data_IF_689600082884
#
_entry.id   IF_689600082884
#
_cell.length_a   1.000
_cell.length_b   1.000
_cell.length_c   1.000
_cell.angle_alpha   90.00
_cell.angle_beta   90.00
_cell.angle_gamma   90.00
#
_symmetry.space_group_name_H-M   'P 1'
#
loop_
_entity.id
_entity.type
_entity.pdbx_description
1 polymer ?
#
# COMPACT_ATOMS: atom_id res chain seq x y z
N UNK A 1 -37.06 -16.92 -46.72
CA UNK A 1 -36.22 -18.38 -46.55
C UNK A 1 -34.73 -18.32 -45.73
N UNK A 2 -35.08 -18.45 -44.47
CA UNK A 2 -34.17 -20.06 -43.42
C UNK A 2 -32.73 -20.10 -43.95
N UNK A 3 -32.47 -20.53 -42.48
CA UNK A 3 -32.23 -21.08 -40.94
C UNK A 3 -30.76 -21.36 -40.45
N UNK A 4 -30.56 -20.92 -39.27
CA UNK A 4 -29.59 -21.10 -38.51
C UNK A 4 -29.35 -20.41 -37.30
N UNK A 5 -30.15 -21.04 -36.64
CA UNK A 5 -29.63 -21.22 -34.87
C UNK A 5 -28.80 -22.19 -34.42
N UNK A 6 -28.01 -22.26 -33.51
CA UNK A 6 -27.77 -22.81 -32.76
C UNK A 6 -27.92 -22.48 -31.06
N UNK A 7 -28.57 -23.13 -30.74
CA UNK A 7 -28.66 -22.76 -29.14
C UNK A 7 -28.38 -23.80 -28.36
N UNK A 8 -27.22 -23.87 -27.39
CA UNK A 8 -26.77 -25.16 -26.34
C UNK A 8 -26.74 -24.87 -25.01
N UNK A 9 -27.19 -25.24 -24.48
CA UNK A 9 -27.52 -25.09 -23.02
C UNK A 9 -26.55 -25.64 -22.14
N UNK A 10 -26.65 -24.75 -21.46
CA UNK A 10 -26.56 -25.15 -19.38
C UNK A 10 -25.98 -26.46 -18.98
N UNK A 11 -24.62 -26.07 -17.62
CA UNK A 11 -24.64 -26.70 -16.91
C UNK A 11 -24.11 -26.64 -15.38
N UNK A 12 -24.58 -25.58 -15.04
CA UNK A 12 -24.80 -25.43 -13.25
C UNK A 12 -23.83 -26.49 -12.90
N UNK A 13 -23.40 -25.79 -11.92
CA UNK A 13 -22.24 -26.52 -10.47
C UNK A 13 -22.24 -25.34 -9.18
N UNK A 14 -22.86 -25.42 -8.19
CA UNK A 14 -23.11 -25.28 -7.25
C UNK A 14 -21.57 -24.97 -6.70
N UNK A 15 -20.96 -23.99 -6.15
CA UNK A 15 -20.27 -23.46 -5.21
C UNK A 15 -20.12 -23.09 -4.12
N UNK A 16 -20.44 -24.11 -3.15
CA UNK A 16 -20.79 -23.52 -1.16
C UNK A 16 -19.61 -23.46 -0.83
N UNK A 17 -18.98 -22.10 0.13
CA UNK A 17 -17.93 -22.16 0.27
C UNK A 17 -18.19 -22.84 1.70
N UNK A 18 -16.76 -23.87 1.70
CA UNK A 18 -16.61 -25.35 3.36
C UNK A 18 -15.98 -23.89 4.28
N UNK A 19 -17.04 -24.26 5.28
CA UNK A 19 -16.50 -23.66 6.63
C UNK A 19 -15.64 -24.75 7.11
N UNK A 20 -14.08 -24.78 7.53
CA UNK A 20 -13.18 -25.50 8.65
C UNK A 20 -13.32 -25.02 9.88
N UNK A 21 -13.82 -25.61 10.58
CA UNK A 21 -13.65 -25.78 12.31
C UNK A 21 -12.63 -26.72 12.11
N UNK A 22 -11.26 -26.54 12.76
CA UNK A 22 -10.32 -27.39 13.23
C UNK A 22 -10.54 -27.23 14.77
N UNK A 23 -10.36 -28.25 15.77
CA UNK A 23 -10.11 -28.38 17.08
C UNK A 23 -10.47 -29.68 17.78
N UNK A 24 -9.35 -30.34 18.19
CA UNK A 24 -9.33 -31.76 18.55
C UNK A 24 -8.16 -32.30 19.35
N UNK A 25 -7.61 -31.73 20.15
CA UNK A 25 -6.64 -31.60 20.68
C UNK A 25 -6.88 -33.43 21.42
N UNK A 26 -6.19 -34.42 21.07
CA UNK A 26 -5.88 -35.58 21.96
C UNK A 26 -4.58 -35.69 21.43
N UNK A 27 -4.12 -36.36 22.77
CA UNK A 27 -2.59 -37.24 22.57
C UNK A 27 -2.45 -37.55 24.07
N UNK A 28 -2.77 -38.82 23.96
CA UNK A 28 -2.48 -40.42 24.92
C UNK A 28 -1.75 -39.87 25.84
N UNK A 29 -2.03 -40.65 27.08
CA UNK A 29 -1.23 -41.16 28.41
C UNK A 29 0.20 -41.96 27.88
N UNK A 30 0.81 -42.03 28.26
CA UNK A 30 2.17 -43.32 28.42
C UNK A 30 2.62 -43.12 30.17
N UNK A 31 1.76 -44.27 30.60
CA UNK A 31 2.04 -44.56 31.94
C UNK A 31 3.06 -45.53 32.16
N UNK A 32 4.26 -45.85 33.43
CA UNK A 32 4.87 -46.64 33.78
C UNK A 32 6.50 -46.06 33.73
N UNK A 33 7.34 -46.30 34.66
CA UNK A 33 7.12 -46.70 35.86
C UNK A 33 8.79 -46.22 36.61
N UNK A 34 8.14 -46.50 38.16
CA UNK A 34 9.53 -46.72 39.42
C UNK A 34 10.65 -46.93 39.14
N UNK A 35 11.81 -46.26 40.15
CA UNK A 35 11.84 -46.38 41.36
C UNK A 35 13.40 -45.38 41.64
N UNK A 36 12.78 -44.78 42.79
CA UNK A 36 13.81 -45.42 44.29
C UNK A 36 14.99 -44.96 44.66
N UNK A 37 15.18 -43.88 45.42
CA UNK A 37 16.23 -44.01 46.26
C UNK A 37 16.39 -42.75 47.81
N UNK A 38 15.82 -42.63 48.47
CA UNK A 38 16.09 -41.75 49.52
C UNK A 38 17.13 -41.76 50.06
N UNK A 39 18.20 -40.15 50.49
CA UNK A 39 18.77 -40.83 51.80
C UNK A 39 19.23 -38.70 52.45
N UNK A 40 19.11 -39.06 53.55
CA UNK A 40 19.64 -37.82 54.60
C UNK A 40 20.49 -37.07 54.46
N UNK A 41 21.28 -35.70 54.48
CA UNK A 41 21.92 -34.94 55.69
C UNK A 41 22.31 -33.95 55.31
N UNK A 42 21.86 -32.34 56.30
CA UNK A 42 22.58 -31.96 57.41
C UNK A 42 23.15 -30.75 56.91
N UNK A 43 22.76 -29.48 57.02
CA UNK A 43 23.33 -27.99 56.67
C UNK A 43 25.14 -27.90 57.26
N UNK A 44 25.55 -26.53 56.37
CA UNK A 44 24.97 -25.20 57.11
C UNK A 44 25.19 -24.24 55.68
N UNK A 45 24.59 -22.96 55.54
CA UNK A 45 24.39 -21.45 55.13
C UNK A 45 25.94 -21.21 54.16
N UNK A 46 25.75 -20.69 53.02
CA UNK A 46 26.51 -20.43 52.44
C UNK A 46 25.74 -19.08 51.15
N UNK A 47 26.04 -18.13 51.65
CA UNK A 47 25.64 -16.64 50.82
C UNK A 47 26.10 -16.77 49.56
N UNK A 48 25.61 -16.64 48.03
CA UNK A 48 25.42 -16.42 47.18
C UNK A 48 24.50 -15.67 46.34
N UNK A 49 24.46 -14.74 46.39
CA UNK A 49 23.74 -13.84 45.71
C UNK A 49 23.20 -14.39 43.98
N UNK A 50 21.90 -14.35 43.92
CA UNK A 50 20.86 -14.43 42.74
C UNK A 50 20.66 -13.44 41.94
N UNK A 51 21.21 -13.31 40.72
CA UNK A 51 20.80 -12.56 39.84
C UNK A 51 19.59 -12.36 39.93
N UNK A 52 18.96 -11.25 39.19
CA UNK A 52 17.82 -10.75 38.78
C UNK A 52 17.61 -11.07 37.94
N UNK A 53 17.12 -12.24 37.41
CA UNK A 53 16.01 -12.27 36.16
C UNK A 53 15.15 -11.87 36.04
N UNK A 54 15.07 -10.90 34.77
CA UNK A 54 14.05 -9.91 34.36
C UNK A 54 12.90 -10.82 33.93
N UNK A 55 11.51 -10.33 34.87
CA UNK A 55 10.77 -10.79 34.49
C UNK A 55 10.14 -11.54 32.86
N UNK A 56 10.03 -12.45 32.52
CA UNK A 56 9.76 -13.02 31.22
C UNK A 56 8.54 -12.25 30.67
N UNK A 57 8.78 -10.96 29.86
CA UNK A 57 7.43 -10.73 29.27
C UNK A 57 7.15 -11.93 28.33
N UNK A 58 5.82 -12.41 29.04
CA UNK A 58 4.93 -13.67 28.00
C UNK A 58 4.37 -13.04 26.57
N UNK A 59 4.09 -13.56 25.92
CA UNK A 59 3.48 -13.22 24.50
C UNK A 59 2.45 -12.11 25.02
N UNK A 60 2.43 -11.03 24.99
CA UNK A 60 1.64 -9.89 24.76
C UNK A 60 0.40 -10.62 24.02
N UNK A 61 -0.69 -11.19 24.66
CA UNK A 61 -2.18 -11.05 24.50
C UNK A 61 -2.60 -9.81 23.81
N UNK A 62 -2.35 -9.62 22.59
CA UNK A 62 -2.40 -8.60 21.53
C UNK A 62 -3.98 -8.60 21.62
N UNK A 63 -4.86 -7.59 22.02
CA UNK A 63 -6.20 -7.72 22.09
C UNK A 63 -6.92 -7.62 21.10
N UNK A 64 -8.11 -8.63 21.20
CA UNK A 64 -8.55 -8.77 20.12
C UNK A 64 -9.43 -7.79 18.74
N UNK A 65 -10.03 -6.73 20.44
CA UNK A 65 -10.95 -5.30 19.59
C UNK A 65 -9.87 -4.39 18.91
N UNK A 66 -8.65 -4.57 18.53
CA UNK A 66 -8.28 -3.88 17.81
C UNK A 66 -7.46 -4.99 16.65
N UNK A 67 -8.08 -5.51 15.80
CA UNK A 67 -7.08 -6.89 15.17
C UNK A 67 -7.59 -5.68 13.71
N UNK A 68 -8.71 -4.48 13.54
CA UNK A 68 -8.80 -3.70 12.18
C UNK A 68 -7.70 -2.70 11.96
N UNK A 69 -6.71 -2.15 13.24
CA UNK A 69 -5.82 -1.59 13.17
C UNK A 69 -4.46 -1.78 12.10
N UNK A 70 -4.37 -3.44 12.81
CA UNK A 70 -3.37 -4.09 11.80
C UNK A 70 -3.57 -4.15 10.34
N UNK A 71 -4.81 -4.70 10.85
CA UNK A 71 -5.22 -5.09 8.98
C UNK A 71 -5.16 -3.43 8.39
N UNK A 72 -5.57 -2.42 8.88
CA UNK A 72 -5.34 -0.94 7.97
C UNK A 72 -4.06 -0.97 7.77
N UNK A 73 -3.03 -1.20 8.54
CA UNK A 73 -1.39 -0.75 8.68
C UNK A 73 -1.13 -1.73 7.63
N UNK A 74 -1.37 -2.97 7.47
CA UNK A 74 -1.00 -4.15 6.49
C UNK A 74 -1.62 -3.95 5.12
N UNK A 75 -3.03 -3.43 4.88
CA UNK A 75 -3.51 -2.73 3.10
C UNK A 75 -3.03 -1.70 2.96
N UNK A 76 -2.83 -0.60 4.20
CA UNK A 76 -1.57 0.22 3.78
C UNK A 76 -0.14 0.24 2.75
N UNK A 77 0.39 -0.85 4.00
CA UNK A 77 1.71 -1.54 3.15
C UNK A 77 1.93 -1.84 1.96
N UNK A 78 0.86 -3.04 1.89
CA UNK A 78 0.54 -3.69 0.52
C UNK A 78 -0.27 -2.36 -0.33
N UNK A 79 -0.50 -1.51 -0.22
CA UNK A 79 -1.24 -0.65 -1.05
C UNK A 79 -2.58 -1.04 -1.78
N UNK A 80 -3.18 -1.57 -0.82
CA UNK A 80 -4.48 -1.75 -1.44
C UNK A 80 -6.09 -1.09 -0.43
N UNK A 81 -6.85 0.03 -1.38
CA UNK A 81 -7.08 0.80 -1.33
C UNK A 81 -8.44 -0.11 -0.40
N UNK A 82 -9.02 0.81 0.53
CA UNK A 82 -10.10 0.22 1.52
C UNK A 82 -11.08 0.85 1.99
N UNK A 83 -12.10 0.62 3.08
CA UNK A 83 -12.99 1.51 3.37
C UNK A 83 -12.89 0.88 4.91
N UNK A 84 -12.64 1.69 5.82
CA UNK A 84 -13.37 1.07 7.18
C UNK A 84 -14.51 1.66 7.88
N UNK A 85 -15.35 0.47 8.09
CA UNK A 85 -16.98 0.86 8.40
C UNK A 85 -17.12 0.46 9.84
N UNK A 86 -17.53 2.16 10.41
CA UNK A 86 -17.71 1.93 11.88
C UNK A 86 -19.31 2.11 12.00
N UNK A 87 -19.49 1.04 12.93
CA UNK A 87 -21.17 1.64 13.76
C UNK A 87 -20.82 2.85 14.35
N UNK A 88 -21.13 3.90 13.87
CA UNK A 88 -21.13 4.92 14.59
C UNK A 88 -22.11 5.09 15.91
N UNK A 89 -23.87 4.85 15.65
CA UNK A 89 -24.62 4.90 16.72
C UNK A 89 -25.50 3.98 16.42
N UNK A 90 -26.08 3.38 17.56
CA UNK A 90 -27.49 2.39 17.30
C UNK A 90 -28.64 2.75 18.27
N UNK A 91 -29.93 2.94 17.91
CA UNK A 91 -31.02 2.40 18.57
C UNK A 91 -32.00 1.50 18.57
N UNK A 92 -32.57 1.42 19.05
CA UNK A 92 -33.35 -0.06 19.83
C UNK A 92 -32.55 -1.19 19.44
N UNK A 93 -33.03 -2.17 18.91
CA UNK A 93 -32.42 -3.48 18.80
C UNK A 93 -31.69 -4.03 17.94
N UNK A 94 -30.75 -3.82 17.72
CA UNK A 94 -29.21 -4.10 16.74
C UNK A 94 -28.36 -5.21 17.36
N UNK A 95 -27.65 -5.40 15.62
CA UNK A 95 -26.50 -6.77 15.93
C UNK A 95 -25.47 -6.53 16.83
N UNK A 96 -25.38 -5.59 16.70
CA UNK A 96 -23.96 -5.04 17.22
C UNK A 96 -24.00 -3.38 17.67
N UNK A 97 -22.87 -3.16 18.83
CA UNK A 97 -22.66 -1.63 19.70
C UNK A 97 -22.05 -0.62 18.67
N UNK A 98 -22.51 0.18 18.99
CA UNK A 98 -21.63 1.79 18.79
C UNK A 98 -20.14 1.58 18.61
N UNK A 99 -18.95 1.82 18.06
CA UNK A 99 -17.85 1.42 17.99
C UNK A 99 -17.02 0.11 16.86
N UNK A 100 -18.58 -0.91 16.61
CA UNK A 100 -17.78 -1.97 15.90
C UNK A 100 -17.57 -1.71 14.51
N UNK A 101 -16.42 -2.28 14.45
CA UNK A 101 -15.45 -1.90 13.37
C UNK A 101 -15.32 -3.15 12.07
N UNK A 102 -15.50 -2.76 10.73
CA UNK A 102 -15.19 -4.10 9.86
C UNK A 102 -14.17 -3.27 8.52
N UNK A 103 -13.11 -3.84 8.24
CA UNK A 103 -12.32 -2.95 6.83
C UNK A 103 -13.08 -4.03 5.84
N UNK A 104 -13.02 -3.58 4.59
CA UNK A 104 -13.44 -4.11 3.22
C UNK A 104 -12.88 -3.44 1.89
N UNK A 105 -11.96 -4.46 1.26
CA UNK A 105 -11.38 -3.89 0.16
C UNK A 105 -12.28 -4.46 -0.93
N UNK A 106 -12.04 -4.00 -2.76
CA UNK A 106 -12.69 -4.24 -3.51
C UNK A 106 -12.88 -5.68 -3.73
N UNK A 107 -12.08 -6.59 -2.97
CA UNK A 107 -12.35 -7.96 -3.15
C UNK A 107 -12.03 -9.23 -1.67
N UNK A 108 -12.04 -8.14 -0.46
CA UNK A 108 -12.13 -9.10 0.70
C UNK A 108 -12.87 -7.96 1.69
N UNK A 109 -12.99 -9.02 2.35
CA UNK A 109 -13.85 -8.24 4.22
C UNK A 109 -12.81 -8.69 5.26
N UNK A 110 -12.67 -7.96 6.44
CA UNK A 110 -12.25 -8.18 7.41
C UNK A 110 -12.91 -7.72 8.76
N UNK A 111 -13.46 -8.58 9.64
CA UNK A 111 -14.44 -8.42 11.12
C UNK A 111 -15.64 -8.45 10.06
N UNK A 112 -16.35 -7.90 11.28
CA UNK A 112 -18.12 -7.94 10.84
C UNK A 112 -18.54 -7.07 11.94
N UNK A 113 -19.74 -6.45 11.44
CA UNK A 113 -20.46 -5.01 11.92
C UNK A 113 -22.11 -5.95 12.75
N UNK A 114 -22.57 -7.28 12.28
CA UNK A 114 -23.22 -8.04 12.96
C UNK A 114 -24.13 -9.16 11.55
N UNK A 115 -23.39 -9.17 10.39
CA UNK A 115 -23.79 -9.81 9.27
C UNK A 115 -25.38 -9.56 8.43
N UNK A 116 -25.59 -10.42 7.63
CA UNK A 116 -27.56 -9.98 6.96
C UNK A 116 -27.22 -8.68 6.14
N UNK A 117 -28.37 -8.32 5.87
CA UNK A 117 -28.52 -7.26 4.93
C UNK A 117 -27.72 -5.96 4.93
N UNK A 118 -27.56 -6.21 6.11
CA UNK A 118 -27.14 -4.47 6.55
C UNK A 118 -25.79 -4.56 6.48
N UNK A 119 -24.66 -5.53 6.88
CA UNK A 119 -23.26 -5.67 6.58
C UNK A 119 -23.55 -5.97 4.71
N UNK A 120 -24.16 -6.81 4.17
CA UNK A 120 -23.84 -6.68 2.12
C UNK A 120 -24.44 -5.31 2.05
N UNK A 121 -25.73 -4.61 2.54
CA UNK A 121 -25.32 -3.38 1.50
C UNK A 121 -24.19 -2.13 2.02
N UNK A 122 -23.97 -2.72 3.47
CA UNK A 122 -22.66 -1.42 4.01
C UNK A 122 -21.37 -2.15 2.71
N UNK A 123 -21.12 -3.18 2.90
CA UNK A 123 -19.94 -3.42 2.16
C UNK A 123 -20.06 -2.96 0.83
N UNK A 124 -21.29 -3.33 -0.57
CA UNK A 124 -21.67 -2.39 -1.40
C UNK A 124 -21.17 -1.25 -1.62
N UNK A 125 -22.32 -0.78 -0.54
CA UNK A 125 -21.89 0.74 -0.62
C UNK A 125 -19.75 1.11 -0.32
N UNK A 126 -19.46 0.26 0.15
CA UNK A 126 -17.70 0.48 0.50
C UNK A 126 -16.95 0.77 -0.52
N UNK A 127 -17.44 -0.44 -1.42
CA UNK A 127 -17.28 -1.10 -2.60
C UNK A 127 -17.37 -0.09 -4.09
N UNK A 128 -18.65 0.30 -4.26
CA UNK A 128 -18.88 1.26 -5.09
C UNK A 128 -18.02 2.80 -5.04
N UNK A 129 -17.20 3.34 -3.18
CA UNK A 129 -16.77 3.94 -3.14
C UNK A 129 -15.69 3.94 -3.63
N UNK A 130 -15.14 2.73 -3.41
CA UNK A 130 -13.86 2.41 -3.68
C UNK A 130 -13.82 3.05 -5.48
N UNK A 131 -14.46 2.35 -6.10
CA UNK A 131 -14.50 2.54 -7.40
C UNK A 131 -14.65 4.21 -7.80
N UNK A 132 -15.49 4.55 -7.19
CA UNK A 132 -15.53 6.39 -7.62
C UNK A 132 -14.56 6.67 -7.38
N UNK A 133 -13.64 6.82 -6.25
CA UNK A 133 -12.81 7.19 -5.21
C UNK A 133 -11.33 6.93 -6.53
N UNK A 134 -11.21 5.60 -6.86
CA UNK A 134 -10.43 5.51 -7.69
C UNK A 134 -10.37 5.73 -9.08
N UNK A 135 -11.61 6.41 -9.38
CA UNK A 135 -11.96 6.72 -10.88
C UNK A 135 -12.03 5.81 -12.04
N UNK A 136 -12.41 4.58 -11.55
CA UNK A 136 -12.64 3.22 -12.66
C UNK A 136 -14.15 2.80 -12.66
N UNK A 137 -14.65 3.28 -12.04
CA UNK A 137 -16.56 3.21 -12.98
C UNK A 137 -16.68 3.44 -14.14
N UNK A 138 -18.08 3.40 -14.78
CA UNK A 138 -18.18 3.92 -15.57
C UNK A 138 -18.99 5.75 -15.44
N UNK A 139 -18.18 6.20 -15.91
CA UNK A 139 -18.57 7.97 -15.90
C UNK A 139 -20.45 8.03 -16.39
N UNK A 140 -21.42 8.86 -15.58
CA UNK A 140 -21.98 8.92 -16.54
C UNK A 140 -21.92 10.01 -17.94
N UNK A 141 -21.96 10.25 -19.08
CA UNK A 141 -21.36 10.40 -19.78
C UNK A 141 -21.70 11.92 -20.37
N UNK A 142 -22.37 12.77 -19.51
CA UNK A 142 -22.92 13.68 -19.78
C UNK A 142 -22.73 14.97 -18.19
N UNK A 143 -21.73 14.13 -17.66
CA UNK A 143 -21.39 15.38 -16.11
C UNK A 143 -19.88 15.89 -16.89
N UNK A 144 -19.80 17.19 -16.77
CA UNK A 144 -18.48 17.72 -17.47
C UNK A 144 -17.93 17.52 -15.93
N UNK A 145 -15.84 17.53 -16.74
CA UNK A 145 -15.56 17.63 -15.45
C UNK A 145 -15.64 19.05 -14.57
N UNK A 146 -16.28 19.01 -14.23
CA UNK A 146 -15.81 20.41 -12.67
C UNK A 146 -14.83 20.01 -11.78
N UNK A 147 -14.16 20.69 -12.12
CA UNK A 147 -12.96 21.29 -11.46
C UNK A 147 -12.88 21.16 -9.69
N UNK A 148 -13.77 20.92 -9.41
CA UNK A 148 -13.83 21.07 -7.77
C UNK A 148 -15.05 19.92 -7.26
N UNK A 149 -15.24 19.15 -8.04
CA UNK A 149 -16.08 18.21 -7.63
C UNK A 149 -14.77 17.00 -7.83
N UNK A 150 -13.76 17.08 -7.08
CA UNK A 150 -13.41 15.73 -6.91
C UNK A 150 -14.08 14.67 -6.12
N UNK A 151 -14.32 13.20 -6.59
CA UNK A 151 -14.64 12.22 -5.79
C UNK A 151 -14.66 12.43 -4.61
N UNK A 152 -15.68 12.66 -4.00
CA UNK A 152 -15.03 13.35 -2.34
C UNK A 152 -14.87 11.93 -1.70
N UNK A 153 -13.63 11.75 -1.13
CA UNK A 153 -13.17 11.24 -0.15
C UNK A 153 -13.75 11.08 0.89
N UNK A 154 -14.82 11.85 1.04
CA UNK A 154 -14.99 11.79 2.50
C UNK A 154 -16.03 11.32 3.15
N UNK A 155 -15.70 11.33 3.97
CA UNK A 155 -16.44 10.20 5.57
C UNK A 155 -18.12 10.68 5.28
N UNK A 156 -18.68 9.61 5.20
CA UNK A 156 -20.37 9.75 5.09
C UNK A 156 -20.49 8.63 5.77
N UNK A 157 -21.99 8.99 6.67
CA UNK A 157 -23.00 8.80 7.56
C UNK A 157 -24.33 8.11 6.82
N UNK A 158 -24.16 6.74 7.29
CA UNK A 158 -25.43 6.14 6.39
C UNK A 158 -26.22 5.51 7.65
N UNK A 159 -27.50 5.83 7.38
CA UNK A 159 -28.25 5.66 8.20
C UNK A 159 -29.46 4.24 7.76
N UNK A 160 -29.36 3.38 8.53
CA UNK A 160 -30.37 1.65 8.27
C UNK A 160 -31.21 1.60 9.26
N UNK A 161 -32.63 1.62 8.92
CA UNK A 161 -33.98 1.59 9.52
C UNK A 161 -34.09 -0.34 9.61
N UNK A 162 -33.35 -0.95 10.55
CA UNK A 162 -33.76 -2.12 10.94
C UNK A 162 -35.09 -2.82 11.24
N UNK A 163 -35.37 -3.48 10.33
CA UNK A 163 -36.98 -3.75 10.03
C UNK A 163 -37.19 -4.60 8.77
N UNK A 164 -38.27 -4.54 8.34
CA UNK A 164 -39.11 -5.50 7.32
C UNK A 164 -38.69 -5.16 5.51
N UNK A 165 -38.23 -3.11 5.92
CA UNK A 165 -37.49 -2.51 4.68
C UNK A 165 -36.19 -3.26 4.75
N UNK A 166 -35.71 -4.15 5.32
CA UNK A 166 -34.22 -4.62 5.13
C UNK A 166 -34.16 -5.90 5.33
N UNK A 167 -35.38 -6.60 5.05
CA UNK A 167 -35.43 -8.17 5.24
C UNK A 167 -35.23 -8.51 6.63
N UNK A 168 -34.91 -7.85 8.21
CA UNK A 168 -34.18 -8.02 9.06
C UNK A 168 -35.24 -8.06 10.03
N UNK A 169 -35.21 -8.75 11.29
CA UNK A 169 -35.44 -9.16 12.06
C UNK A 169 -35.36 -8.05 13.22
N UNK A 170 -34.30 -7.21 13.27
CA UNK A 170 -34.15 -6.76 14.65
C UNK A 170 -35.02 -5.15 13.89
N UNK A 171 -35.68 -4.44 14.99
CA UNK A 171 -36.14 -3.22 14.93
C UNK A 171 -35.65 -2.06 15.39
N UNK A 172 -34.70 -2.19 15.29
CA UNK A 172 -33.30 -0.85 15.69
C UNK A 172 -33.16 -0.57 14.62
N UNK A 173 -32.29 1.11 15.01
CA UNK A 173 -31.76 1.90 13.73
C UNK A 173 -30.07 1.66 13.83
N UNK A 174 -29.84 1.68 12.79
CA UNK A 174 -28.21 1.42 12.83
C UNK A 174 -27.57 3.09 12.10
N UNK A 175 -26.59 3.57 12.38
CA UNK A 175 -26.40 4.90 11.74
C UNK A 175 -24.81 4.39 11.72
N UNK A 176 -24.32 4.28 10.22
CA UNK A 176 -22.37 4.00 9.95
C UNK A 176 -21.64 4.42 9.25
N UNK A 177 -20.54 4.91 9.51
CA UNK A 177 -19.85 5.47 8.87
C UNK A 177 -18.97 5.10 8.03
N UNK A 178 -18.92 5.21 6.86
CA UNK A 178 -17.94 4.89 6.01
C UNK A 178 -16.94 5.92 5.37
N UNK A 179 -15.50 5.67 5.98
CA UNK A 179 -14.18 6.12 6.25
C UNK A 179 -13.27 5.25 4.92
N UNK A 180 -13.17 5.79 3.90
CA UNK A 180 -11.85 5.51 2.53
C UNK A 180 -10.42 5.85 3.14
N UNK A 181 -9.77 4.57 3.11
CA UNK A 181 -8.47 4.80 3.22
C UNK A 181 -8.00 4.71 1.35
N UNK A 182 -7.37 5.65 1.26
CA UNK A 182 -6.59 5.03 -0.01
C UNK A 182 -4.74 4.90 0.01
N UNK A 183 -4.06 4.50 -0.40
CA UNK A 183 -2.61 4.30 -0.25
C UNK A 183 -2.56 5.65 -1.48
N UNK A 184 -1.44 5.93 -0.92
CA UNK A 184 -0.73 7.15 -1.71
C UNK A 184 -0.39 6.81 -3.49
N UNK A 185 -0.78 7.14 -4.29
CA UNK A 185 -0.70 6.85 -5.90
C UNK A 185 -0.04 6.00 -6.06
N UNK A 186 1.05 6.94 -6.25
CA UNK A 186 2.20 7.57 -6.96
C UNK A 186 3.50 7.00 -5.81
N UNK A 187 4.50 5.64 -6.56
CA UNK A 187 5.73 5.58 -6.14
C UNK A 187 6.75 6.11 -7.01
N UNK A 188 7.84 7.00 -5.77
CA UNK A 188 8.87 7.40 -6.59
C UNK A 188 10.08 6.44 -5.77
N UNK A 189 11.03 6.29 -6.44
CA UNK A 189 12.13 5.35 -6.51
C UNK A 189 12.91 6.58 -6.53
N UNK A 190 13.85 7.33 -5.35
CA UNK A 190 14.68 7.67 -5.37
C UNK A 190 16.12 7.31 -5.16
N UNK A 191 17.33 7.09 -6.49
CA UNK A 191 18.17 6.75 -5.97
C UNK A 191 18.83 7.75 -5.71
N UNK A 192 19.93 7.96 -4.88
CA UNK A 192 20.68 8.85 -4.25
C UNK A 192 20.14 9.85 -3.52
N UNK A 193 21.35 9.62 -2.18
CA UNK A 193 20.59 10.50 -0.94
C UNK A 193 22.27 11.66 -0.83
N UNK A 194 22.79 11.98 -1.32
CA UNK A 194 23.92 13.56 -1.61
C UNK A 194 23.00 14.83 -1.53
N UNK A 195 24.02 15.55 -1.82
CA UNK A 195 23.19 16.97 -0.94
C UNK A 195 21.94 17.16 -1.94
N UNK A 196 21.85 16.88 -3.13
CA UNK A 196 20.37 17.44 -4.05
C UNK A 196 19.59 16.64 -4.26
N UNK A 197 19.66 14.81 -3.86
CA UNK A 197 18.49 14.20 -2.71
C UNK A 197 17.58 14.71 -1.67
N UNK A 198 18.88 14.80 -1.26
CA UNK A 198 18.17 15.80 0.27
C UNK A 198 17.07 16.74 0.15
N UNK A 199 17.68 17.76 -1.10
CA UNK A 199 16.88 18.83 -1.33
C UNK A 199 15.69 18.15 -2.73
N UNK A 200 15.72 16.96 -3.12
CA UNK A 200 14.63 16.68 -3.44
C UNK A 200 13.47 16.10 -2.76
N UNK A 201 13.77 15.27 -1.88
CA UNK A 201 13.14 15.08 -0.52
C UNK A 201 12.22 16.36 0.20
N UNK A 202 12.93 17.28 0.77
CA UNK A 202 12.45 18.50 1.54
C UNK A 202 11.51 19.03 0.68
N UNK A 203 11.47 18.89 -0.74
CA UNK A 203 10.40 19.57 -1.79
C UNK A 203 9.33 18.78 -1.83
N UNK A 204 9.75 17.68 -2.13
CA UNK A 204 8.40 16.64 -2.47
C UNK A 204 7.28 16.14 -1.22
N UNK A 205 8.61 16.03 -0.31
CA UNK A 205 7.87 15.49 1.51
C UNK A 205 6.39 16.57 0.93
N UNK A 206 5.56 15.94 2.15
CA UNK A 206 3.80 16.28 1.97
C UNK A 206 2.57 16.44 1.03
N UNK A 207 3.52 15.85 -0.27
CA UNK A 207 2.66 15.89 -1.62
C UNK A 207 1.82 14.08 -1.51
N UNK A 208 2.23 13.87 -0.69
CA UNK A 208 0.97 12.41 -0.67
C UNK A 208 1.72 10.99 -1.87
N UNK A 209 2.65 11.34 -1.81
CA UNK A 209 3.89 10.21 -2.10
C UNK A 209 4.03 8.98 -1.68
N UNK A 210 4.47 7.92 -1.91
CA UNK A 210 4.94 7.12 -1.22
C UNK A 210 6.63 7.39 -2.27
N UNK A 211 7.53 7.58 -1.33
CA UNK A 211 8.95 7.92 -1.47
C UNK A 211 9.94 7.24 -0.79
N UNK A 212 10.53 6.40 -1.52
CA UNK A 212 11.74 5.37 -1.20
C UNK A 212 12.51 5.97 -1.63
N UNK A 213 13.23 6.36 -0.74
CA UNK A 213 15.06 6.94 -0.78
C UNK A 213 15.79 6.14 -0.66
N UNK A 214 16.99 5.53 -2.01
CA UNK A 214 17.74 4.52 -2.06
C UNK A 214 19.18 5.20 -1.95
N UNK A 215 20.00 5.09 -1.25
CA UNK A 215 21.14 5.08 -1.32
C UNK A 215 22.23 4.04 -0.46
N UNK A 216 23.60 3.13 -0.83
CA UNK A 216 24.31 2.60 -0.12
C UNK A 216 24.81 3.00 0.83
N UNK A 217 25.12 4.25 1.45
CA UNK A 217 25.33 4.72 2.77
C UNK A 217 24.54 5.45 3.86
N UNK A 218 24.15 4.51 4.74
CA UNK A 218 23.28 5.04 5.67
C UNK A 218 23.39 6.28 6.53
N UNK A 219 24.73 7.14 6.52
CA UNK A 219 24.92 8.24 6.89
C UNK A 219 25.17 9.29 6.37
N UNK A 220 24.12 9.20 5.12
CA UNK A 220 23.67 10.22 3.80
C UNK A 220 21.88 10.77 4.39
N UNK A 221 21.65 9.45 5.07
CA UNK A 221 20.16 9.61 5.44
C UNK A 221 20.21 10.37 6.83
N UNK A 222 19.40 11.34 7.14
CA UNK A 222 18.99 12.19 8.17
C UNK A 222 18.46 11.37 9.41
N UNK A 223 18.41 11.04 10.55
CA UNK A 223 17.89 10.66 11.82
C UNK A 223 16.80 11.06 11.85
N UNK A 224 16.17 11.73 11.07
CA UNK A 224 14.87 12.22 11.21
C UNK A 224 14.18 12.67 9.79
N UNK A 225 13.55 11.25 9.40
CA UNK A 225 12.29 11.45 8.00
C UNK A 225 11.19 12.25 7.84
N UNK A 226 10.86 12.75 7.09
CA UNK A 226 9.84 13.08 6.34
C UNK A 226 8.92 12.61 6.14
N UNK A 227 7.70 12.71 6.85
CA UNK A 227 6.10 11.64 6.50
C UNK A 227 6.11 11.28 5.26
N UNK A 228 5.67 9.84 5.26
CA UNK A 228 5.91 9.37 3.22
C UNK A 228 7.02 9.34 3.05
N UNK A 229 8.18 9.27 3.46
CA UNK A 229 9.39 8.87 2.93
C UNK A 229 9.95 7.68 3.93
N UNK A 230 10.35 6.58 3.01
CA UNK A 230 11.21 5.13 3.92
C UNK A 230 12.33 5.55 2.98
N UNK A 231 13.57 5.43 4.21
CA UNK A 231 14.95 5.34 3.94
C UNK A 231 15.34 3.70 3.81
N UNK A 232 16.06 3.28 2.69
CA UNK A 232 16.64 2.09 2.26
C UNK A 232 17.58 2.27 1.73
N UNK A 233 18.57 1.93 2.58
CA UNK A 233 19.73 1.47 3.05
C UNK A 233 19.86 -0.03 2.11
N UNK A 234 21.07 0.06 1.48
CA UNK A 234 21.18 -1.19 0.32
C UNK A 234 22.39 -0.89 -0.43
N UNK A 235 22.91 -2.24 -0.67
CA UNK A 235 24.38 -2.44 -1.32
C UNK A 235 24.19 -2.78 -2.94
N UNK A 236 22.68 -3.21 -3.01
CA UNK A 236 22.04 -3.49 -4.45
C UNK A 236 20.89 -2.87 -4.75
N UNK A 237 20.97 -1.59 -4.88
CA UNK A 237 19.70 -0.74 -5.43
C UNK A 237 19.00 -0.96 -6.26
N UNK A 238 19.70 -1.83 -7.39
CA UNK A 238 18.86 -2.31 -8.63
C UNK A 238 17.85 -3.40 -8.36
N UNK A 239 17.58 -3.69 -6.95
CA UNK A 239 16.51 -4.82 -6.49
C UNK A 239 15.65 -4.53 -6.21
N UNK A 240 15.79 -2.61 -5.70
CA UNK A 240 14.51 -1.74 -5.36
C UNK A 240 13.41 -1.89 -6.98
N UNK A 241 14.23 -1.83 -8.01
CA UNK A 241 13.23 -1.80 -9.23
C UNK A 241 12.68 -3.34 -9.54
N UNK A 242 12.77 -3.78 -8.99
CA UNK A 242 11.67 -5.10 -9.06
C UNK A 242 10.10 -4.48 -8.26
N UNK A 243 10.61 -3.46 -7.14
CA UNK A 243 9.50 -3.25 -6.73
C UNK A 243 8.21 -2.30 -7.53
N UNK A 244 8.94 -1.71 -9.13
CA UNK A 244 8.05 -0.65 -9.98
C UNK A 244 6.96 -1.54 -10.83
N UNK A 245 6.26 -0.67 -10.91
CA UNK A 245 4.63 -0.62 -11.64
C UNK A 245 5.11 0.51 -12.93
N UNK A 246 3.98 0.40 -13.48
CA UNK A 246 3.36 1.33 -14.78
C UNK A 246 3.12 2.97 -13.96
N UNK A 247 2.68 3.13 -12.99
CA UNK A 247 2.74 4.05 -12.13
C UNK A 247 3.71 4.74 -11.47
N UNK A 248 4.95 4.02 -11.22
CA UNK A 248 6.38 4.09 -10.31
C UNK A 248 7.08 5.32 -11.04
N UNK A 249 7.80 6.65 -10.34
CA UNK A 249 8.26 7.20 -10.77
C UNK A 249 9.97 7.30 -10.40
N UNK A 250 10.67 7.16 -11.26
CA UNK A 250 12.42 6.56 -11.05
C UNK A 250 13.09 7.86 -11.01
N UNK A 251 13.35 8.18 -10.41
CA UNK A 251 14.76 9.56 -10.21
C UNK A 251 16.04 8.86 -9.92
N UNK A 252 17.12 8.88 -10.67
CA UNK A 252 18.53 8.50 -10.12
C UNK A 252 19.49 9.44 -10.54
N UNK A 253 19.93 10.13 -8.82
CA UNK A 253 20.39 11.51 -8.95
C UNK A 253 22.29 10.83 -7.83
N UNK A 254 22.48 9.97 -8.12
CA UNK A 254 23.48 9.34 -7.59
C UNK A 254 25.05 9.98 -7.91
N UNK A 255 25.85 9.76 -7.07
CA UNK A 255 27.51 10.06 -7.30
C UNK A 255 28.42 9.10 -8.12
N UNK A 256 27.48 7.69 -8.37
CA UNK A 256 28.70 7.02 -9.27
C UNK A 256 27.85 7.13 -10.85
N UNK A 257 28.81 7.05 -11.80
CA UNK A 257 28.58 6.85 -13.63
C UNK A 257 28.02 5.72 -13.41
N UNK A 258 28.63 4.94 -12.97
CA UNK A 258 28.40 3.28 -13.11
C UNK A 258 26.92 2.41 -12.43
N UNK A 259 26.57 3.13 -11.24
CA UNK A 259 25.53 2.73 -10.68
C UNK A 259 24.63 3.28 -11.21
N UNK A 260 24.29 4.48 -11.47
CA UNK A 260 23.41 5.45 -12.32
C UNK A 260 23.51 4.86 -13.82
N UNK A 261 24.59 4.05 -14.61
CA UNK A 261 24.47 3.47 -15.95
C UNK A 261 23.18 2.30 -15.59
N UNK A 262 23.63 1.27 -14.51
CA UNK A 262 23.49 -0.13 -14.11
C UNK A 262 21.44 0.52 -13.69
N UNK A 263 21.33 1.08 -12.73
CA UNK A 263 19.63 1.62 -13.01
C UNK A 263 19.43 1.88 -13.94
N UNK A 264 19.63 3.09 -14.87
CA UNK A 264 18.88 3.37 -15.93
C UNK A 264 19.02 1.95 -16.94
N UNK A 265 19.79 1.36 -17.22
CA UNK A 265 20.27 0.26 -18.02
C UNK A 265 18.23 -0.93 -17.92
N UNK A 266 18.81 -1.19 -15.82
CA UNK A 266 17.72 -2.01 -15.62
C UNK A 266 16.23 -1.43 -15.33
N UNK A 267 15.98 0.01 -15.02
CA UNK A 267 14.73 0.66 -15.34
C UNK A 267 14.44 -0.09 -16.97
N UNK A 268 14.85 0.47 -18.02
CA UNK A 268 14.80 0.79 -19.31
C UNK A 268 14.51 -0.84 -19.99
N UNK A 269 15.53 -2.03 -19.04
CA UNK A 269 15.22 -3.29 -19.46
C UNK A 269 13.88 -4.32 -18.70
N UNK A 270 12.72 -3.42 -18.15
CA UNK A 270 11.59 -3.90 -17.14
C UNK A 270 10.70 -3.11 -17.39
N UNK A 271 10.92 -1.93 -18.46
CA UNK A 271 10.04 -1.00 -18.80
C UNK A 271 8.96 -0.64 -18.17
N UNK A 272 8.75 -1.03 -16.37
CA UNK A 272 7.86 -0.90 -15.69
C UNK A 272 7.65 0.56 -14.77
N UNK A 273 7.52 2.31 -15.78
CA UNK A 273 7.30 2.96 -14.73
C UNK A 273 6.76 3.90 -15.48
N UNK A 274 6.47 4.92 -15.26
CA UNK A 274 5.16 6.43 -15.62
C UNK A 274 6.12 6.91 -15.84
N UNK A 275 7.78 7.82 -15.46
CA UNK A 275 8.55 8.24 -15.86
C UNK A 275 10.13 7.81 -15.31
N UNK A 276 11.07 7.82 -15.33
CA UNK A 276 12.42 7.66 -15.43
C UNK A 276 13.57 8.65 -15.53
N UNK A 277 13.77 9.52 -14.51
CA UNK A 277 14.92 10.65 -14.87
C UNK A 277 15.90 10.20 -14.87
N UNK A 278 17.00 11.16 -14.91
CA UNK A 278 18.86 10.66 -14.77
C UNK A 278 19.11 12.03 -14.77
N UNK A 279 19.60 12.49 -13.46
CA UNK A 279 20.80 13.78 -13.24
C UNK A 279 21.73 13.71 -14.04
N UNK A 280 22.12 14.73 -14.65
CA UNK A 280 23.69 15.20 -15.49
C UNK A 280 23.22 15.62 -16.98
N UNK A 281 24.30 15.61 -17.68
CA UNK A 281 24.53 16.80 -18.74
C UNK A 281 23.79 15.84 -19.86
N UNK A 282 23.70 16.47 -21.06
CA UNK A 282 23.39 16.15 -22.35
C UNK A 282 24.64 15.33 -22.68
N UNK A 283 25.46 15.20 -22.53
CA UNK A 283 26.80 14.75 -23.02
C UNK A 283 26.75 13.45 -22.40
N UNK A 284 26.81 13.41 -20.56
CA UNK A 284 26.35 11.63 -20.15
C UNK A 284 24.72 11.18 -20.80
N UNK A 285 23.77 11.80 -21.27
CA UNK A 285 22.56 11.50 -22.01
C UNK A 285 23.08 10.42 -23.25
N UNK A 286 24.15 11.10 -24.03
CA UNK A 286 24.50 10.81 -25.05
C UNK A 286 25.30 9.50 -25.31
N UNK A 287 26.12 9.74 -24.11
CA UNK A 287 26.75 8.09 -23.92
C UNK A 287 26.21 7.15 -23.53
N UNK A 288 25.31 7.36 -22.20
CA UNK A 288 24.56 6.39 -21.94
C UNK A 288 24.05 5.94 -23.03
N UNK A 289 22.93 6.68 -23.72
CA UNK A 289 22.65 6.08 -25.08
C UNK A 289 23.22 5.15 -25.75
N UNK A 290 24.64 5.25 -26.39
CA UNK A 290 25.33 5.38 -26.73
C UNK A 290 25.71 3.66 -26.17
N UNK A 291 25.66 3.57 -24.94
CA UNK A 291 25.66 2.14 -24.54
C UNK A 291 24.81 1.36 -24.09
N UNK A 292 23.44 1.90 -24.16
CA UNK A 292 22.46 1.13 -24.15
C UNK A 292 22.07 0.70 -25.59
N UNK A 293 22.16 1.38 -26.22
CA UNK A 293 21.61 0.43 -27.71
C UNK A 293 22.90 -0.62 -28.12
N UNK A 294 24.06 0.10 -27.72
CA UNK A 294 24.95 -1.89 -27.52
C UNK A 294 24.82 -2.55 -26.81
N UNK A 295 23.78 -2.85 -25.68
CA UNK A 295 23.29 -3.94 -25.07
C UNK A 295 22.12 -4.00 -25.68
N UNK A 296 21.47 -4.07 -26.59
CA UNK A 296 20.50 -4.08 -27.17
C UNK A 296 18.90 -3.10 -26.77
N UNK A 297 18.95 -2.27 -26.18
CA UNK A 297 18.37 -1.36 -25.90
C UNK A 297 17.22 -0.73 -27.23
N UNK A 298 15.97 -0.86 -27.19
CA UNK A 298 15.74 -0.21 -28.39
C UNK A 298 15.63 1.09 -28.76
N UNK A 299 15.60 2.21 -29.46
CA UNK A 299 15.63 3.71 -30.23
C UNK A 299 14.41 4.14 -29.23
N UNK A 300 13.34 3.33 -29.73
CA UNK A 300 12.11 4.11 -28.43
C UNK A 300 11.82 4.04 -27.52
N UNK A 301 12.62 2.97 -26.61
CA UNK A 301 12.93 2.68 -24.88
C UNK A 301 13.75 4.05 -24.86
N UNK A 302 14.62 4.06 -25.06
CA UNK A 302 16.05 5.20 -24.51
C UNK A 302 14.87 6.80 -25.01
N UNK A 303 13.77 7.10 -25.63
CA UNK A 303 12.96 8.36 -25.47
C UNK A 303 12.59 8.37 -24.06
N UNK A 304 11.80 7.24 -23.26
CA UNK A 304 11.75 7.13 -22.01
C UNK A 304 12.27 7.59 -21.13
N UNK A 305 13.82 7.55 -21.45
CA UNK A 305 14.39 8.31 -20.53
C UNK A 305 14.48 10.16 -20.49
N UNK A 306 14.73 10.92 -19.59
CA UNK A 306 14.99 12.04 -19.50
C UNK A 306 16.04 12.13 -18.80
N UNK A 307 16.57 13.13 -19.30
CA UNK A 307 18.29 12.99 -18.98
C UNK A 307 18.31 15.10 -19.99
N UNK A 308 19.44 15.59 -19.31
CA UNK A 308 19.02 16.54 -17.81
C UNK A 308 17.54 16.31 -17.67
N UNK A 309 17.21 15.92 -15.85
CA UNK A 309 16.07 16.06 -15.43
C UNK A 309 16.28 17.36 -14.94
N UNK A 310 14.72 18.26 -14.05
CA UNK A 310 14.35 19.57 -13.92
C UNK A 310 13.97 20.04 -15.12
N UNK A 311 12.47 21.46 -14.69
CA UNK A 311 12.55 22.12 -16.45
C UNK A 311 13.16 22.93 -16.69
N UNK A 312 13.21 23.19 -18.10
CA UNK A 312 14.43 24.44 -18.38
C UNK A 312 13.90 25.91 -18.16
N UNK A 313 14.98 26.42 -17.79
CA UNK A 313 14.94 27.77 -17.33
C UNK A 313 15.06 28.45 -16.45
N UNK A 314 15.55 27.37 -15.33
CA UNK A 314 15.87 27.41 -13.99
C UNK A 314 17.40 27.15 -14.20
N UNK A 315 18.54 28.08 -14.43
CA UNK A 315 20.04 27.64 -14.51
C UNK A 315 21.07 27.81 -13.38
N UNK A 316 20.61 27.95 -11.96
CA UNK A 316 21.43 27.59 -10.84
C UNK A 316 21.91 26.10 -10.86
N UNK A 317 23.25 25.69 -10.26
CA UNK A 317 23.66 24.29 -10.03
C UNK A 317 23.30 24.16 -8.68
N UNK A 318 22.84 24.86 -8.08
CA UNK A 318 22.38 25.29 -6.43
C UNK A 318 21.27 23.70 -5.98
N UNK A 319 21.17 22.97 -4.94
CA UNK A 319 20.70 22.41 -5.43
C UNK A 319 19.28 21.88 -5.04
N UNK A 320 19.16 22.90 -4.31
CA UNK A 320 17.61 23.31 -4.13
C UNK A 320 17.16 24.13 -5.28
N UNK A 321 17.83 24.57 -5.98
CA UNK A 321 17.02 24.96 -7.57
C UNK A 321 17.04 23.80 -8.20
N UNK A 322 17.56 22.84 -8.46
CA UNK A 322 17.39 21.77 -8.98
C UNK A 322 16.78 21.54 -8.37
N UNK A 323 16.38 21.02 -6.93
CA UNK A 323 15.47 20.25 -6.80
C UNK A 323 13.87 20.86 -6.65
N UNK A 324 13.80 21.93 -6.92
CA UNK A 324 12.57 22.53 -7.51
C UNK A 324 12.20 22.75 -8.99
N UNK A 325 13.16 22.68 -9.83
CA UNK A 325 13.50 21.92 -11.14
C UNK A 325 12.36 20.83 -11.30
N UNK A 326 13.54 19.84 -10.77
CA UNK A 326 13.07 18.44 -11.00
C UNK A 326 11.30 18.39 -10.21
N UNK A 327 10.70 18.55 -8.88
CA UNK A 327 9.89 18.69 -8.75
C UNK A 327 8.81 19.47 -9.47
N UNK A 328 8.80 20.57 -10.11
CA UNK A 328 7.93 21.14 -10.76
C UNK A 328 7.89 20.15 -12.10
N UNK A 329 8.74 19.70 -12.54
CA UNK A 329 9.25 18.46 -13.65
C UNK A 329 7.99 17.54 -13.45
N UNK A 330 8.36 16.67 -12.85
CA UNK A 330 7.26 15.31 -11.95
C UNK A 330 6.43 15.72 -12.03
N UNK A 331 5.67 16.86 -11.54
CA UNK A 331 4.70 17.60 -11.41
C UNK A 331 3.78 17.63 -12.84
N UNK A 332 4.76 18.39 -13.39
CA UNK A 332 4.37 18.21 -15.27
C UNK A 332 3.83 17.02 -15.37
N UNK A 333 4.97 16.16 -15.45
CA UNK A 333 4.78 14.78 -16.01
C UNK A 333 3.35 13.66 -15.32
N UNK A 334 2.97 14.17 -14.25
CA UNK A 334 2.07 13.92 -14.15
C UNK A 334 1.90 13.36 -12.43
N UNK A 335 3.26 13.87 -12.02
CA UNK A 335 2.96 13.24 -10.41
C UNK A 335 1.91 13.95 -9.50
N UNK A 336 1.33 13.08 -8.43
CA UNK A 336 0.09 13.94 -7.26
C UNK A 336 -0.79 13.67 -8.87
N UNK A 337 -1.35 13.62 -10.41
CA UNK A 337 -2.38 13.96 -11.18
C UNK A 337 -3.17 12.70 -10.41
N UNK A 338 -4.57 12.68 -10.36
CA UNK A 338 -5.47 11.43 -10.64
C UNK A 338 -5.63 11.14 -11.80
N UNK A 339 -4.45 9.94 -11.86
CA UNK A 339 -4.98 8.79 -13.82
C UNK A 339 -6.42 8.44 -13.95
N UNK A 340 -6.65 9.25 -14.54
CA UNK A 340 -8.22 9.33 -15.19
C UNK A 340 -8.03 7.56 -15.71
N UNK A 341 -8.35 6.52 -15.41
CA UNK A 341 -8.04 4.99 -16.16
C UNK A 341 -9.49 5.09 -17.06
N UNK A 342 -9.47 5.41 -17.89
CA UNK A 342 -9.96 5.49 -19.44
C UNK A 342 -9.82 6.60 -19.99
N UNK A 343 -9.44 6.53 -21.45
CA UNK A 343 -9.51 7.37 -22.54
C UNK A 343 -7.93 7.37 -23.49
N UNK A 344 -8.48 6.46 -24.23
CA UNK A 344 -7.65 6.44 -25.64
C UNK A 344 -8.79 7.18 -26.24
N UNK A 345 -7.81 8.28 -26.72
CA UNK A 345 -8.22 8.93 -28.02
C UNK A 345 -7.03 9.48 -29.12
#
# INVERSE_FOLDING_TARGET
MLVGRRVVATAHRDRRPLYIHTNENASQHDHENRDAQKSSAIHPPTTSTSAAGRPGIGPVMTDISHRWLATLAELRDRRVPCVLITIAETRGSVPREAGTKMVVTADEQFGTIGGGNLEADAVAQARQRLTEALGTGPRPNDVPPDPVHQASLDNRLVRYALGPSLAQCCGGVVTVLLEPFLPPRQRLLLFGAGHVGRAVVEVLAGLGIALRWIDPRAEQFPDRLPDGVEAVHTRAPEAELRTSDADTYILVISHSHDLDYRLVETALQHSRFAYLGLIGSASKRTRFEKRLRSVGIAPDTLTRLTCPIGIPGIPGKHPREIAIAVAAQLLAEGLTRERIVGGQQ
#
